data_IF_886456106324
#
_entry.id   IF_886456106324
#
_cell.length_a   1.000
_cell.length_b   1.000
_cell.length_c   1.000
_cell.angle_alpha   90.00
_cell.angle_beta   90.00
_cell.angle_gamma   90.00
#
_symmetry.space_group_name_H-M   'P 1'
#
loop_
_entity.id
_entity.type
_entity.pdbx_description
1 polymer ?
#
# COMPACT_ATOMS: atom_id res chain seq x y z
N UNK A 1 -45.02 -38.88 -16.71
CA UNK A 1 -44.11 -38.35 -17.70
C UNK A 1 -44.18 -36.72 -17.05
N UNK A 2 -43.64 -36.28 -16.54
CA UNK A 2 -42.12 -36.26 -16.05
C UNK A 2 -41.21 -35.35 -17.00
N UNK A 3 -40.76 -33.94 -16.15
CA UNK A 3 -39.66 -32.78 -16.69
C UNK A 3 -40.10 -32.03 -15.87
N UNK A 4 -40.17 -31.39 -14.39
CA UNK A 4 -38.82 -31.41 -13.82
C UNK A 4 -37.92 -30.48 -14.59
N UNK A 5 -38.12 -29.13 -14.67
CA UNK A 5 -37.04 -28.11 -14.87
C UNK A 5 -36.75 -27.70 -13.46
N UNK A 6 -35.58 -27.82 -13.43
CA UNK A 6 -34.98 -27.67 -12.09
C UNK A 6 -34.04 -26.71 -12.66
N UNK A 7 -33.97 -25.18 -12.81
CA UNK A 7 -33.21 -23.98 -12.89
C UNK A 7 -32.96 -23.98 -11.37
N UNK A 8 -31.64 -24.64 -11.05
CA UNK A 8 -30.57 -24.21 -9.61
C UNK A 8 -30.35 -22.81 -9.82
N UNK A 9 -30.65 -21.83 -9.33
CA UNK A 9 -30.13 -20.64 -8.61
C UNK A 9 -29.35 -20.57 -8.37
N UNK A 10 -27.90 -20.48 -9.55
CA UNK A 10 -26.39 -20.06 -8.32
C UNK A 10 -26.48 -18.79 -7.78
N UNK A 11 -26.55 -19.23 -6.08
CA UNK A 11 -26.42 -17.96 -5.08
C UNK A 11 -25.07 -17.37 -5.41
N UNK A 12 -24.81 -16.34 -6.17
CA UNK A 12 -23.11 -15.37 -5.92
C UNK A 12 -23.25 -14.39 -4.55
N UNK A 13 -22.35 -15.37 -4.27
CA UNK A 13 -21.99 -14.08 -2.60
C UNK A 13 -21.34 -12.69 -3.08
N UNK A 14 -21.54 -11.76 -3.40
CA UNK A 14 -20.68 -10.65 -3.81
C UNK A 14 -19.79 -10.38 -2.06
N UNK A 15 -18.37 -10.44 -1.79
CA UNK A 15 -17.71 -9.98 -0.89
C UNK A 15 -16.51 -8.75 -1.13
N UNK A 16 -17.30 -8.09 -0.53
CA UNK A 16 -16.70 -6.18 -0.38
C UNK A 16 -14.97 -6.35 0.11
N UNK A 17 -13.60 -5.99 -0.45
CA UNK A 17 -12.77 -5.58 0.32
C UNK A 17 -12.41 -4.66 0.26
N UNK A 18 -12.30 -4.00 1.64
CA UNK A 18 -11.65 -3.02 2.30
C UNK A 18 -10.00 -2.82 1.86
N UNK A 19 -9.47 -1.19 2.31
CA UNK A 19 -8.31 -1.18 2.41
C UNK A 19 -8.17 -1.71 4.05
N UNK A 20 -6.61 -2.27 3.64
CA UNK A 20 -5.78 -2.72 4.63
C UNK A 20 -6.03 -1.68 6.10
N UNK A 21 -6.24 -2.21 7.37
CA UNK A 21 -5.96 -0.94 8.38
C UNK A 21 -4.36 -0.96 8.57
N UNK A 22 -4.20 0.27 9.34
CA UNK A 22 -2.42 0.48 9.40
C UNK A 22 -1.64 -0.48 10.22
N UNK A 23 -2.09 -1.21 10.94
CA UNK A 23 -1.51 -2.62 11.82
C UNK A 23 -1.30 -3.53 10.84
N UNK A 24 -2.17 -3.59 10.16
CA UNK A 24 -2.35 -4.59 8.67
C UNK A 24 -1.33 -4.49 7.74
N UNK A 25 -1.40 -3.17 7.44
CA UNK A 25 0.05 -2.81 6.21
C UNK A 25 1.09 -2.93 6.92
N UNK A 26 1.28 -2.73 8.68
CA UNK A 26 2.96 -3.22 9.18
C UNK A 26 2.68 -4.48 8.99
N UNK A 27 1.76 -5.48 9.59
CA UNK A 27 2.21 -6.95 9.15
C UNK A 27 2.58 -7.46 8.04
N UNK A 28 1.10 -7.21 7.26
CA UNK A 28 1.71 -7.22 5.80
C UNK A 28 3.17 -6.73 5.13
N UNK A 29 3.79 -6.22 5.66
CA UNK A 29 5.28 -5.65 5.17
C UNK A 29 6.34 -6.25 5.83
N UNK A 30 6.11 -6.84 6.93
CA UNK A 30 7.28 -7.72 7.84
C UNK A 30 6.88 -9.24 7.44
N UNK A 31 5.37 -9.56 6.77
CA UNK A 31 5.61 -10.60 6.07
C UNK A 31 6.29 -10.84 4.84
N UNK A 32 6.00 -9.77 3.96
CA UNK A 32 6.32 -9.82 2.56
C UNK A 32 8.22 -9.15 2.92
N UNK A 33 8.50 -9.03 3.86
CA UNK A 33 9.85 -8.58 4.00
C UNK A 33 11.01 -10.02 4.75
N UNK A 34 10.07 -10.86 5.59
CA UNK A 34 10.47 -12.15 6.34
C UNK A 34 11.01 -11.25 7.40
N UNK A 35 10.36 -10.28 8.13
CA UNK A 35 11.27 -9.57 9.55
C UNK A 35 9.76 -9.83 10.33
N UNK A 36 10.29 -9.60 11.90
CA UNK A 36 9.51 -9.49 12.79
C UNK A 36 8.87 -8.37 12.85
N UNK A 37 9.60 -7.36 12.68
CA UNK A 37 9.26 -5.73 12.86
C UNK A 37 10.04 -4.70 12.15
N UNK A 38 9.48 -3.58 11.51
CA UNK A 38 9.99 -2.82 10.47
C UNK A 38 10.21 -1.60 11.63
N UNK A 39 10.86 -0.34 11.52
CA UNK A 39 11.14 0.82 12.04
C UNK A 39 10.10 2.06 11.16
N UNK A 40 9.89 2.60 12.37
CA UNK A 40 8.58 3.75 12.67
C UNK A 40 8.67 4.34 11.13
N UNK A 41 9.92 4.66 11.01
CA UNK A 41 9.65 5.51 9.66
C UNK A 41 9.45 4.47 8.13
N UNK A 42 9.50 3.09 8.37
CA UNK A 42 8.95 2.52 7.33
C UNK A 42 7.89 2.02 7.23
N UNK A 43 7.65 1.94 8.54
CA UNK A 43 5.93 1.91 9.18
C UNK A 43 4.82 3.37 8.22
N UNK A 44 5.54 4.57 8.45
CA UNK A 44 4.73 5.70 8.27
C UNK A 44 5.01 6.02 7.21
N UNK A 45 5.91 5.43 6.35
CA UNK A 45 5.79 5.49 4.78
C UNK A 45 4.91 4.64 4.00
N UNK A 46 4.91 3.45 4.60
CA UNK A 46 4.02 2.49 3.47
C UNK A 46 2.40 3.08 4.59
N UNK A 47 2.08 3.21 5.61
CA UNK A 47 0.87 3.49 5.57
C UNK A 47 0.44 4.51 4.95
N UNK A 48 0.84 5.62 4.59
CA UNK A 48 1.41 6.91 3.95
C UNK A 48 0.85 6.55 2.35
N UNK A 49 1.85 6.07 2.35
CA UNK A 49 1.90 6.28 0.54
C UNK A 49 0.96 4.86 0.13
N UNK A 50 0.73 3.92 0.45
CA UNK A 50 -0.18 2.59 0.10
C UNK A 50 -1.70 2.77 0.42
N UNK A 51 -2.05 4.16 1.22
CA UNK A 51 -3.31 3.80 1.79
C UNK A 51 -4.16 3.11 1.74
N UNK A 52 -3.49 1.68 2.82
CA UNK A 52 -4.05 0.84 3.07
C UNK A 52 -4.11 -0.36 1.84
N UNK A 53 -3.37 0.04 0.73
CA UNK A 53 -3.78 -0.83 -0.47
C UNK A 53 -3.12 -2.04 -0.48
N UNK A 54 -3.17 -3.23 -0.50
CA UNK A 54 -1.96 -4.32 -0.04
C UNK A 54 -1.00 -4.72 -1.40
N UNK A 55 -1.68 -4.12 -2.81
CA UNK A 55 -0.56 -4.26 -4.09
C UNK A 55 -0.43 -3.07 -4.25
N UNK A 56 0.19 -1.79 -3.62
CA UNK A 56 0.63 -0.71 -3.82
C UNK A 56 1.67 -0.58 -2.82
N UNK A 57 1.51 -1.50 -1.48
CA UNK A 57 2.23 -1.44 -0.66
C UNK A 57 3.37 -2.82 -1.06
N UNK A 58 3.23 -3.63 -1.29
CA UNK A 58 4.03 -4.50 -2.12
C UNK A 58 5.26 -3.99 -3.21
N UNK A 59 4.39 -2.95 -3.69
CA UNK A 59 5.41 -2.50 -4.87
C UNK A 59 6.41 -1.77 -4.44
N UNK A 60 5.65 -0.41 -3.20
CA UNK A 60 6.58 0.31 -2.85
C UNK A 60 8.33 -0.54 -2.27
N UNK A 61 7.49 -1.61 -1.22
CA UNK A 61 8.64 -2.73 -0.62
C UNK A 61 9.09 -3.16 -1.76
N UNK A 62 8.90 -3.41 -2.94
CA UNK A 62 9.64 -3.84 -4.31
C UNK A 62 10.71 -3.00 -4.60
N UNK A 63 10.16 -1.82 -4.58
CA UNK A 63 11.11 -0.68 -4.90
C UNK A 63 12.49 -0.16 -3.97
N UNK A 64 11.87 -0.37 -2.77
CA UNK A 64 12.75 -0.02 -1.68
C UNK A 64 14.13 -1.24 -1.95
N UNK A 65 13.39 -2.15 -1.70
CA UNK A 65 14.14 -3.14 -1.70
C UNK A 65 15.53 -3.40 -2.81
N UNK A 66 14.85 -3.03 -4.08
CA UNK A 66 15.31 -3.03 -5.40
C UNK A 66 16.43 -2.03 -5.92
N UNK A 67 16.68 -0.90 -5.07
CA UNK A 67 17.28 0.22 -4.67
C UNK A 67 18.24 0.27 -3.68
N UNK A 68 18.56 -1.10 -2.74
CA UNK A 68 19.26 -0.97 -1.64
C UNK A 68 19.12 0.27 -0.44
N UNK A 69 17.77 0.59 -0.45
CA UNK A 69 17.46 1.32 0.53
C UNK A 69 17.09 0.75 2.22
N UNK A 70 17.28 -0.74 1.95
CA UNK A 70 16.74 -0.99 3.16
C UNK A 70 18.18 -2.03 3.91
N UNK A 71 17.81 -1.74 4.81
CA UNK A 71 18.58 -2.63 6.11
C UNK A 71 18.21 -3.57 6.86
N UNK A 72 18.69 -5.07 7.18
CA UNK A 72 17.92 -5.79 7.60
C UNK A 72 18.92 -6.14 9.01
N UNK A 73 18.43 -5.91 9.98
CA UNK A 73 19.39 -5.92 11.64
C UNK A 73 18.57 -6.80 12.25
N UNK A 74 19.58 -7.86 12.95
CA UNK A 74 19.25 -8.68 13.76
C UNK A 74 19.61 -8.01 15.00
N UNK A 75 18.49 -8.11 16.15
CA UNK A 75 18.55 -7.81 17.51
C UNK A 75 19.27 -9.00 18.17
N UNK A 76 20.52 -8.86 18.62
CA UNK A 76 21.36 -9.68 19.46
C UNK A 76 20.36 -9.29 20.69
N UNK A 77 19.97 -10.07 21.51
CA UNK A 77 19.89 -10.21 23.39
C UNK A 77 21.27 -10.71 23.54
N UNK A 78 21.93 -9.13 24.55
CA UNK A 78 22.95 -9.43 25.29
C UNK A 78 23.14 -8.10 25.04
N UNK A 79 22.89 -7.10 25.82
CA UNK A 79 23.93 -6.37 27.07
C UNK A 79 22.98 -5.37 27.63
N UNK A 80 22.75 -5.38 28.74
CA UNK A 80 22.12 -3.82 29.05
C UNK A 80 23.09 -3.02 29.09
N UNK A 81 22.95 -2.04 27.67
CA UNK A 81 23.04 -0.76 28.00
C UNK A 81 22.12 0.23 27.74
N UNK A 82 21.99 0.98 28.45
CA UNK A 82 21.22 1.82 28.38
C UNK A 82 21.42 2.71 26.47
N UNK A 83 19.77 3.13 26.73
CA UNK A 83 19.10 4.20 25.19
C UNK A 83 20.66 4.70 25.19
N UNK A 84 21.15 3.66 23.80
CA UNK A 84 22.07 4.46 22.48
C UNK A 84 21.28 3.60 21.23
N UNK A 85 20.59 4.38 20.66
CA UNK A 85 20.30 3.86 19.42
C UNK A 85 21.29 4.02 18.17
N UNK A 86 21.62 4.86 18.33
CA UNK A 86 22.80 5.20 17.46
C UNK A 86 23.88 4.68 17.19
N UNK A 87 24.77 3.68 18.08
CA UNK A 87 25.90 3.52 18.03
C UNK A 87 25.45 1.90 17.18
N UNK A 88 24.65 1.49 16.57
CA UNK A 88 23.82 0.16 16.82
C UNK A 88 23.95 -0.26 14.80
N UNK A 89 23.90 0.93 14.22
CA UNK A 89 24.01 1.29 12.78
C UNK A 89 25.38 0.92 12.07
N UNK A 90 26.45 0.67 13.08
CA UNK A 90 27.74 0.40 12.29
C UNK A 90 28.32 -0.89 11.95
N UNK A 91 27.27 -2.18 12.80
CA UNK A 91 27.73 -3.44 12.75
C UNK A 91 27.02 -4.36 12.26
N UNK A 92 26.03 -3.60 11.78
CA UNK A 92 24.66 -4.55 10.84
C UNK A 92 25.34 -5.04 9.63
N UNK A 93 26.85 -4.36 9.03
CA UNK A 93 27.00 -4.55 7.61
C UNK A 93 28.17 -6.02 7.38
N UNK A 94 28.34 -7.09 8.09
CA UNK A 94 29.30 -7.98 8.26
C UNK A 94 28.27 -9.61 7.91
N UNK A 95 27.69 -9.91 8.36
CA UNK A 95 27.03 -10.98 8.23
C UNK A 95 25.57 -11.46 7.48
N UNK A 96 26.02 -11.93 5.98
CA UNK A 96 24.86 -12.40 5.10
C UNK A 96 25.13 -14.19 5.47
N UNK A 97 24.51 -14.62 5.90
CA UNK A 97 24.46 -16.37 5.85
C UNK A 97 22.91 -16.58 6.06
N UNK A 98 22.05 -17.04 5.16
CA UNK A 98 20.89 -17.31 5.11
C UNK A 98 20.79 -18.71 6.02
N UNK A 99 20.98 -18.84 7.60
CA UNK A 99 20.45 -20.00 8.03
C UNK A 99 19.10 -20.35 7.95
N UNK A 100 18.15 -21.09 7.12
CA UNK A 100 17.33 -21.77 6.82
C UNK A 100 16.85 -22.32 8.25
N UNK A 101 16.13 -22.04 9.56
CA UNK A 101 15.53 -22.41 10.22
C UNK A 101 14.34 -22.01 10.45
N UNK A 102 13.10 -22.46 10.39
CA UNK A 102 11.95 -22.45 11.18
C UNK A 102 11.54 -21.96 12.39
N UNK A 103 12.21 -20.91 12.86
CA UNK A 103 11.71 -20.75 14.23
C UNK A 103 11.91 -19.00 14.29
N UNK A 104 10.49 -18.37 14.63
CA UNK A 104 10.43 -17.11 15.23
C UNK A 104 11.35 -15.86 14.44
N UNK A 105 10.61 -15.15 13.46
CA UNK A 105 11.14 -14.07 13.13
C UNK A 105 11.19 -12.91 13.84
N UNK A 106 10.89 -12.74 15.15
CA UNK A 106 11.02 -12.13 16.40
C UNK A 106 12.36 -11.06 16.64
N UNK A 107 13.43 -11.54 16.23
CA UNK A 107 14.83 -10.84 15.89
C UNK A 107 15.10 -10.17 15.00
N UNK A 108 14.65 -10.35 13.84
CA UNK A 108 14.95 -9.79 12.64
C UNK A 108 14.22 -8.35 12.96
N UNK A 109 14.55 -7.10 12.39
CA UNK A 109 14.07 -5.45 12.39
C UNK A 109 14.67 -5.03 10.65
N UNK A 110 13.96 -4.58 10.08
CA UNK A 110 14.04 -3.70 8.63
C UNK A 110 13.98 -2.33 8.94
N UNK A 111 14.72 -1.92 8.67
CA UNK A 111 15.15 0.09 9.08
C UNK A 111 15.66 0.26 7.57
N UNK A 112 15.01 1.73 7.39
CA UNK A 112 15.86 2.60 6.31
C UNK A 112 17.58 3.05 6.24
N UNK A 113 18.12 2.80 5.37
CA UNK A 113 19.24 3.44 5.07
C UNK A 113 19.03 4.96 5.63
N UNK A 114 20.13 5.35 7.15
CA UNK A 114 20.41 6.46 6.82
C UNK A 114 20.16 7.38 6.04
N UNK A 115 20.97 7.46 4.45
CA UNK A 115 21.53 8.21 4.05
C UNK A 115 20.10 8.68 2.83
N UNK A 116 18.87 7.74 2.75
CA UNK A 116 17.71 7.80 2.20
C UNK A 116 16.97 8.62 2.74
N UNK A 117 16.52 9.49 2.03
CA UNK A 117 15.19 10.43 1.80
C UNK A 117 13.77 9.77 1.26
N UNK A 118 12.78 9.41 2.17
CA UNK A 118 12.19 8.71 1.80
C UNK A 118 10.59 9.54 0.82
N UNK A 119 11.17 10.89 1.12
CA UNK A 119 10.08 12.11 0.10
C UNK A 119 10.34 11.91 -1.49
N UNK A 120 11.16 11.44 -1.33
CA UNK A 120 11.53 11.72 -3.26
C UNK A 120 11.74 10.40 -3.87
N UNK A 121 10.94 9.41 -3.69
CA UNK A 121 10.52 8.01 -3.53
C UNK A 121 9.28 8.16 -5.28
N UNK A 122 10.46 8.19 -6.20
CA UNK A 122 9.39 8.03 -7.43
C UNK A 122 8.44 7.17 -7.17
N UNK A 123 7.37 7.06 -7.85
CA UNK A 123 6.50 5.41 -7.86
C UNK A 123 6.86 4.37 -8.85
N UNK A 124 6.61 3.67 -8.28
CA UNK A 124 6.77 2.40 -9.19
C UNK A 124 6.37 2.58 -10.47
N UNK A 125 6.78 2.31 -11.64
CA UNK A 125 5.93 2.32 -13.46
C UNK A 125 4.68 1.67 -13.14
N UNK A 126 4.22 0.09 -12.55
CA UNK A 126 3.70 -0.72 -12.28
C UNK A 126 2.31 -0.62 -11.60
N UNK A 127 2.73 0.21 -10.65
CA UNK A 127 1.54 1.03 -10.21
C UNK A 127 1.07 2.18 -10.79
N UNK A 128 1.63 3.04 -11.49
CA UNK A 128 1.34 4.16 -12.80
C UNK A 128 0.32 2.94 -13.89
N UNK A 129 0.62 1.95 -14.68
CA UNK A 129 0.33 1.43 -15.27
C UNK A 129 -1.41 0.92 -14.67
N UNK A 130 -1.61 0.57 -13.48
CA UNK A 130 -2.53 -0.16 -13.07
C UNK A 130 -3.38 1.10 -13.25
N UNK A 131 -3.19 2.10 -12.58
CA UNK A 131 -3.91 3.29 -12.36
C UNK A 131 -4.61 3.51 -13.87
N UNK A 132 -3.55 4.02 -14.70
CA UNK A 132 -4.05 4.13 -15.90
C UNK A 132 -5.05 3.06 -16.62
N UNK A 133 -4.41 1.84 -16.57
CA UNK A 133 -5.48 1.12 -17.37
C UNK A 133 -7.34 0.85 -16.51
N UNK A 134 -7.24 1.15 -15.27
CA UNK A 134 -8.31 1.60 -14.03
C UNK A 134 -9.02 2.38 -15.10
N UNK A 135 -8.70 3.40 -15.13
CA UNK A 135 -8.68 5.30 -15.67
C UNK A 135 -9.17 4.38 -17.28
N UNK A 136 -8.54 3.84 -17.54
CA UNK A 136 -9.31 3.74 -19.19
C UNK A 136 -10.37 2.98 -19.64
N UNK A 137 -10.64 1.90 -18.36
CA UNK A 137 -11.93 0.91 -18.08
C UNK A 137 -13.21 1.99 -17.87
N UNK A 138 -13.60 2.87 -17.21
CA UNK A 138 -14.25 3.91 -16.94
C UNK A 138 -14.60 4.33 -18.25
N UNK A 139 -15.87 4.93 -18.31
CA UNK A 139 -17.09 5.24 -18.92
C UNK A 139 -16.37 6.53 -19.37
N UNK A 140 -16.89 6.92 -20.42
CA UNK A 140 -16.38 8.81 -20.96
C UNK A 140 -16.30 9.44 -19.85
N UNK A 141 -18.25 9.37 -19.80
CA UNK A 141 -17.88 10.72 -17.81
C UNK A 141 -17.82 10.54 -17.14
N UNK A 142 -17.44 9.30 -16.65
CA UNK A 142 -16.81 8.99 -15.11
C UNK A 142 -14.83 9.72 -15.41
N UNK A 143 -14.52 9.19 -16.49
CA UNK A 143 -13.41 9.29 -17.27
C UNK A 143 -12.77 10.92 -16.86
N UNK A 144 -14.18 11.57 -17.04
CA UNK A 144 -14.03 13.01 -17.19
C UNK A 144 -13.86 13.74 -15.49
N UNK A 145 -14.91 13.80 -15.14
CA UNK A 145 -15.00 13.81 -13.61
C UNK A 145 -13.57 13.38 -12.72
N UNK A 146 -13.20 12.56 -12.98
CA UNK A 146 -11.98 11.83 -12.30
C UNK A 146 -11.32 12.64 -12.77
N UNK A 147 -10.82 13.39 -14.24
CA UNK A 147 -9.90 14.39 -14.18
C UNK A 147 -9.89 15.51 -13.82
N UNK A 148 -11.28 16.05 -13.44
CA UNK A 148 -11.79 17.01 -12.84
C UNK A 148 -11.36 16.90 -11.18
N UNK A 149 -11.68 15.78 -10.40
CA UNK A 149 -11.52 15.35 -9.21
C UNK A 149 -9.92 15.31 -9.04
N UNK A 150 -9.03 14.91 -10.12
CA UNK A 150 -7.66 14.63 -9.67
C UNK A 150 -6.71 15.92 -9.30
N UNK A 151 -7.72 17.28 -9.83
CA UNK A 151 -6.90 18.24 -9.92
C UNK A 151 -6.97 18.85 -7.97
N UNK A 152 -8.02 18.60 -7.56
CA UNK A 152 -8.64 19.09 -6.30
C UNK A 152 -7.65 18.19 -5.30
N UNK A 153 -7.66 17.26 -5.42
CA UNK A 153 -6.94 15.88 -4.50
C UNK A 153 -7.72 15.12 -3.76
N UNK A 154 -6.88 14.12 -3.06
CA UNK A 154 -7.43 12.49 -2.89
C UNK A 154 -8.62 12.73 -2.19
N UNK A 155 -8.87 13.41 -1.37
CA UNK A 155 -10.25 13.98 -0.45
C UNK A 155 -10.54 15.31 -0.58
N UNK A 156 -12.13 15.26 -1.34
CA UNK A 156 -12.74 16.62 -0.96
C UNK A 156 -14.42 16.39 -0.97
N UNK A 157 -15.12 17.22 -0.95
CA UNK A 157 -16.45 17.32 -1.29
C UNK A 157 -17.17 17.68 -2.16
N UNK A 158 -18.33 17.29 -2.26
CA UNK A 158 -19.21 17.55 -3.56
C UNK A 158 -19.04 18.97 -4.33
N UNK A 159 -19.80 19.71 -2.95
CA UNK A 159 -19.73 21.04 -3.18
C UNK A 159 -18.44 21.43 -4.13
N UNK A 160 -17.01 21.20 -3.51
CA UNK A 160 -16.02 21.63 -4.57
C UNK A 160 -15.93 21.34 -5.80
N UNK A 161 -16.06 20.20 -6.06
CA UNK A 161 -16.14 19.14 -6.92
C UNK A 161 -17.39 19.79 -7.98
N UNK A 162 -18.43 20.13 -7.99
CA UNK A 162 -19.25 20.80 -8.57
C UNK A 162 -18.98 21.88 -9.16
N UNK A 163 -18.29 23.24 -8.01
CA UNK A 163 -17.79 24.20 -8.03
C UNK A 163 -16.74 24.11 -9.99
N UNK A 164 -15.51 23.01 -9.94
CA UNK A 164 -14.89 23.07 -10.71
C UNK A 164 -14.89 22.36 -12.71
N UNK A 165 -16.73 22.10 -12.43
CA UNK A 165 -16.80 21.22 -13.40
C UNK A 165 -17.57 22.11 -14.19
N UNK A 166 -17.46 21.77 -15.42
CA UNK A 166 -18.57 22.16 -16.74
C UNK A 166 -19.64 21.99 -17.02
N UNK A 167 -20.58 23.46 -16.80
CA UNK A 167 -22.23 23.35 -16.38
C UNK A 167 -22.84 22.52 -17.17
N UNK A 168 -21.73 21.70 -18.91
CA UNK A 168 -22.58 20.33 -19.21
C UNK A 168 -22.77 19.54 -18.09
N UNK A 169 -21.72 18.64 -17.52
CA UNK A 169 -21.42 18.10 -16.59
C UNK A 169 -22.10 18.08 -15.62
N UNK A 170 -22.39 19.06 -14.59
CA UNK A 170 -23.12 18.99 -13.47
C UNK A 170 -24.74 18.47 -13.27
N UNK A 171 -25.03 18.24 -14.15
CA UNK A 171 -26.00 17.94 -14.27
C UNK A 171 -26.51 16.55 -14.34
N UNK A 172 -25.08 15.93 -15.61
CA UNK A 172 -25.76 14.54 -15.51
C UNK A 172 -24.55 13.72 -13.98
N UNK A 173 -24.04 14.45 -13.67
CA UNK A 173 -23.79 13.91 -11.88
C UNK A 173 -24.36 13.61 -10.44
N UNK A 174 -25.63 13.91 -10.81
CA UNK A 174 -26.30 13.65 -10.02
C UNK A 174 -26.91 12.22 -10.04
N UNK A 175 -26.59 11.70 -10.99
CA UNK A 175 -26.77 10.39 -11.65
C UNK A 175 -26.09 9.36 -11.32
N UNK A 176 -24.74 10.28 -11.30
CA UNK A 176 -23.16 9.25 -11.37
C UNK A 176 -22.72 9.13 -9.23
N UNK A 177 -23.06 9.89 -8.74
CA UNK A 177 -23.06 9.57 -7.83
C UNK A 177 -23.80 9.25 -6.92
N UNK A 178 -24.56 8.94 -6.92
CA UNK A 178 -26.03 8.18 -6.47
C UNK A 178 -26.37 8.94 -4.87
N UNK A 179 -26.76 10.50 -5.18
CA UNK A 179 -27.47 11.14 -4.40
C UNK A 179 -28.74 11.82 -4.21
#
# INVERSE_FOLDING_TARGET
KTTADNTASQKTTCLHLDELKPSDVVQKACQDLGVGSISRDLARFLIQRSSGNPCYCKELLRCLCGNDMLLFCTRRQGDEAEENWESLVMEASLLAAPSTSRMGNDGRVCIIRPDVNLENIMLPATLKETALAQLDQREPLERTVLKFAAVIGPVFTTQLLLHILPTSLKNEMNCLLDL
#
